data_IF_253376638722
#
_entry.id   IF_253376638722
#
_cell.length_a   1.000
_cell.length_b   1.000
_cell.length_c   1.000
_cell.angle_alpha   90.00
_cell.angle_beta   90.00
_cell.angle_gamma   90.00
#
_symmetry.space_group_name_H-M   'P 1'
#
loop_
_entity.id
_entity.type
_entity.pdbx_description
1 polymer ?
#
# COMPACT_ATOMS: atom_id res chain seq x y z
N UNK A 1 45.77 8.41 -42.73
CA UNK A 1 44.31 7.97 -43.35
C UNK A 1 43.36 7.35 -42.41
N UNK A 2 42.16 7.84 -42.86
CA UNK A 2 41.33 7.43 -41.69
C UNK A 2 40.68 5.97 -41.09
N UNK A 3 41.23 5.38 -40.49
CA UNK A 3 40.84 3.84 -40.61
C UNK A 3 39.01 4.00 -40.39
N UNK A 4 38.55 3.58 -41.31
CA UNK A 4 37.19 3.10 -41.77
C UNK A 4 36.47 2.55 -40.54
N UNK A 5 35.47 2.87 -40.20
CA UNK A 5 34.88 2.38 -38.68
C UNK A 5 33.77 1.65 -39.24
N UNK A 6 33.76 0.50 -38.82
CA UNK A 6 33.01 -0.71 -39.18
C UNK A 6 32.00 -0.74 -38.45
N UNK A 7 30.62 -0.84 -38.58
CA UNK A 7 29.41 -0.97 -37.71
C UNK A 7 29.25 -2.60 -37.70
N UNK A 8 29.51 -2.73 -36.61
CA UNK A 8 29.60 -4.58 -36.25
C UNK A 8 27.94 -3.94 -35.93
N UNK A 9 27.28 -5.25 -36.60
CA UNK A 9 25.45 -5.44 -36.56
C UNK A 9 25.10 -6.56 -35.13
N UNK A 10 24.50 -6.25 -34.38
CA UNK A 10 24.03 -6.97 -32.96
C UNK A 10 23.46 -8.50 -33.72
N UNK A 11 23.14 -9.44 -32.48
CA UNK A 11 22.34 -10.56 -33.05
C UNK A 11 20.67 -10.52 -32.59
N UNK A 12 20.56 -11.41 -33.04
CA UNK A 12 18.79 -11.51 -32.49
C UNK A 12 18.51 -12.71 -31.30
N UNK A 13 17.26 -12.80 -30.74
CA UNK A 13 17.02 -14.13 -30.25
C UNK A 13 17.13 -15.51 -31.20
N UNK A 14 17.26 -16.37 -30.63
CA UNK A 14 17.58 -17.97 -30.67
C UNK A 14 16.18 -18.00 -31.92
N UNK A 15 16.04 -18.96 -32.81
CA UNK A 15 14.86 -18.93 -33.29
C UNK A 15 13.67 -20.01 -32.69
N UNK A 16 14.11 -20.91 -31.43
CA UNK A 16 13.43 -22.20 -30.54
C UNK A 16 13.06 -21.14 -29.69
N UNK A 17 13.70 -19.80 -29.33
CA UNK A 17 13.50 -19.20 -27.75
C UNK A 17 12.69 -18.06 -28.05
N UNK A 18 12.27 -17.74 -29.42
CA UNK A 18 11.30 -16.48 -30.17
C UNK A 18 10.43 -15.92 -28.72
N UNK A 19 9.43 -17.25 -28.51
CA UNK A 19 8.49 -16.68 -27.88
C UNK A 19 8.97 -16.01 -26.26
N UNK A 20 9.86 -16.16 -25.60
CA UNK A 20 10.25 -15.49 -24.66
C UNK A 20 10.57 -13.72 -24.96
N UNK A 21 10.37 -13.57 -25.97
CA UNK A 21 10.53 -11.93 -26.53
C UNK A 21 12.28 -11.56 -27.15
N UNK A 22 12.65 -10.52 -27.00
CA UNK A 22 14.15 -10.06 -27.23
C UNK A 22 15.42 -10.25 -26.45
N UNK A 23 15.98 -10.99 -26.82
CA UNK A 23 17.35 -10.90 -26.75
C UNK A 23 17.66 -9.64 -25.95
N UNK A 24 18.16 -9.87 -24.41
CA UNK A 24 18.68 -8.96 -23.68
C UNK A 24 19.68 -8.31 -23.73
N UNK A 25 20.46 -7.31 -24.21
CA UNK A 25 21.77 -6.58 -24.52
C UNK A 25 21.60 -5.88 -23.14
N UNK A 26 23.17 -5.88 -23.02
CA UNK A 26 23.97 -4.63 -22.36
C UNK A 26 23.65 -3.50 -22.40
N UNK A 27 22.92 -2.78 -23.16
CA UNK A 27 22.47 -1.36 -22.91
C UNK A 27 21.09 -1.94 -22.06
N UNK A 28 20.41 -2.70 -22.51
CA UNK A 28 18.94 -3.37 -21.82
C UNK A 28 19.07 -3.62 -20.54
N UNK A 29 19.89 -4.10 -20.07
CA UNK A 29 20.39 -4.99 -19.04
C UNK A 29 20.87 -3.35 -17.74
N UNK A 30 21.36 -2.45 -18.36
CA UNK A 30 22.01 -1.41 -18.13
C UNK A 30 20.14 -0.40 -17.57
N UNK A 31 19.97 -0.19 -18.31
CA UNK A 31 18.77 0.50 -18.43
C UNK A 31 17.81 -0.19 -17.31
N UNK A 32 17.24 -1.34 -17.25
CA UNK A 32 16.73 -2.24 -15.99
C UNK A 32 17.40 -2.25 -14.93
N UNK A 33 18.63 -2.29 -14.59
CA UNK A 33 19.14 -2.47 -13.61
C UNK A 33 19.06 -1.03 -12.19
N UNK A 34 19.39 0.38 -13.40
CA UNK A 34 19.13 1.41 -12.84
C UNK A 34 17.88 1.93 -12.71
N UNK A 35 17.30 1.68 -13.39
CA UNK A 35 15.75 1.86 -13.00
C UNK A 35 15.34 0.84 -11.92
N UNK A 36 15.64 -0.49 -11.69
CA UNK A 36 15.56 -1.23 -10.44
C UNK A 36 16.03 -0.45 -9.18
N UNK A 37 17.03 -0.39 -8.77
CA UNK A 37 17.84 0.55 -8.34
C UNK A 37 17.50 1.65 -7.87
N UNK A 38 17.14 2.65 -8.50
CA UNK A 38 16.23 3.82 -8.20
C UNK A 38 14.93 3.74 -7.69
N UNK A 39 14.21 2.21 -7.70
CA UNK A 39 13.17 2.10 -7.34
C UNK A 39 13.61 1.63 -5.74
N UNK A 40 14.50 0.95 -5.22
CA UNK A 40 14.84 0.41 -4.37
C UNK A 40 15.45 1.65 -3.33
N UNK A 41 16.15 2.37 -3.89
CA UNK A 41 16.57 3.76 -2.98
C UNK A 41 15.30 4.76 -2.51
N UNK A 42 14.46 4.58 -3.45
CA UNK A 42 13.14 5.16 -2.97
C UNK A 42 12.08 4.08 -2.03
N UNK A 43 12.39 2.89 -1.79
CA UNK A 43 11.52 1.85 -1.65
C UNK A 43 12.17 2.05 0.45
N UNK A 44 13.73 2.33 0.52
CA UNK A 44 14.07 2.32 1.28
C UNK A 44 13.75 3.91 2.48
N UNK A 45 13.76 4.92 1.41
CA UNK A 45 13.66 6.26 2.09
C UNK A 45 12.08 5.65 2.41
N UNK A 46 11.60 5.49 1.78
CA UNK A 46 9.89 5.56 2.14
C UNK A 46 9.46 4.71 3.76
N UNK A 47 10.76 3.72 3.41
CA UNK A 47 10.56 2.80 5.09
C UNK A 47 10.92 3.42 6.53
N UNK A 48 12.31 4.67 5.65
CA UNK A 48 13.11 4.75 7.04
C UNK A 48 12.93 5.92 7.38
N UNK A 49 11.61 7.01 6.65
CA UNK A 49 10.82 7.87 6.76
C UNK A 49 9.90 7.10 7.44
N UNK A 50 9.48 6.18 7.16
CA UNK A 50 8.09 6.03 8.01
C UNK A 50 8.51 5.36 9.44
N UNK A 51 9.78 4.83 9.89
CA UNK A 51 10.29 4.35 10.92
C UNK A 51 10.68 5.49 11.77
N UNK A 52 10.68 6.57 11.36
CA UNK A 52 11.41 7.57 11.71
C UNK A 52 10.03 8.64 12.13
N UNK A 53 9.14 8.11 11.83
CA UNK A 53 8.00 9.12 11.65
C UNK A 53 7.00 9.63 13.02
N UNK A 54 7.08 10.78 13.50
CA UNK A 54 6.33 11.18 14.87
C UNK A 54 4.85 10.71 14.94
N UNK A 55 4.46 9.94 16.33
CA UNK A 55 3.02 9.32 15.85
C UNK A 55 2.29 10.74 16.18
N UNK A 56 2.79 11.72 17.35
CA UNK A 56 2.34 12.53 17.42
C UNK A 56 1.77 13.80 16.25
N UNK A 57 2.45 13.58 15.10
CA UNK A 57 2.41 14.49 13.92
C UNK A 57 1.22 15.01 13.88
N UNK A 58 0.75 16.22 13.62
CA UNK A 58 -0.74 16.82 13.62
C UNK A 58 -1.22 17.46 12.16
N UNK A 59 -1.30 17.27 11.68
CA UNK A 59 -1.49 18.61 10.52
C UNK A 59 -2.62 18.99 9.85
N UNK A 60 -2.84 20.45 9.63
CA UNK A 60 -3.85 21.29 9.31
C UNK A 60 -5.10 20.16 8.63
N UNK A 61 -4.13 19.76 7.43
CA UNK A 61 -5.10 18.87 6.59
C UNK A 61 -5.50 17.18 7.20
N UNK A 62 -5.37 17.01 8.26
CA UNK A 62 -5.65 15.76 8.94
C UNK A 62 -7.64 16.25 9.17
N UNK A 63 -7.62 17.33 9.86
CA UNK A 63 -9.06 17.80 9.44
C UNK A 63 -9.86 17.84 8.98
N UNK A 64 -9.27 17.53 7.41
CA UNK A 64 -10.54 17.49 5.95
C UNK A 64 -10.29 16.06 5.37
N UNK A 65 -9.72 15.22 5.67
CA UNK A 65 -9.47 14.14 5.18
C UNK A 65 -9.21 12.87 6.30
N UNK A 66 -9.69 11.84 6.13
CA UNK A 66 -9.79 10.33 7.04
C UNK A 66 -8.84 9.81 5.95
N UNK A 67 -8.01 8.66 7.00
CA UNK A 67 -7.34 7.90 6.76
C UNK A 67 -8.31 6.42 6.51
N UNK A 68 -8.68 5.48 5.31
CA UNK A 68 -8.67 4.49 5.24
C UNK A 68 -8.03 3.62 4.48
N UNK A 69 -6.98 2.39 5.10
CA UNK A 69 -6.07 2.22 5.07
C UNK A 69 -4.84 3.04 4.41
N UNK A 70 -4.85 2.51 3.24
CA UNK A 70 -3.53 3.24 2.54
C UNK A 70 -4.34 4.35 1.86
N UNK A 71 -5.50 4.63 1.64
CA UNK A 71 -6.25 6.04 1.04
C UNK A 71 -6.10 7.07 1.61
N UNK A 72 -6.45 8.32 1.19
CA UNK A 72 -6.73 9.36 2.43
C UNK A 72 -8.46 9.57 1.23
N UNK A 73 -9.40 9.87 2.41
CA UNK A 73 -10.41 10.16 2.01
C UNK A 73 -10.99 11.42 2.26
N UNK A 74 -11.57 12.18 2.14
CA UNK A 74 -12.09 13.57 2.22
C UNK A 74 -13.67 13.62 2.73
N UNK A 75 -13.61 14.06 4.16
CA UNK A 75 -14.43 14.10 4.98
C UNK A 75 -15.79 14.20 4.34
N UNK A 76 -15.97 15.10 3.52
CA UNK A 76 -16.87 16.10 3.05
C UNK A 76 -17.50 15.10 1.31
N UNK A 77 -16.61 14.06 1.38
CA UNK A 77 -17.33 12.92 0.20
C UNK A 77 -17.77 11.88 0.91
N UNK A 78 -19.13 11.50 1.12
CA UNK A 78 -19.05 10.21 1.26
C UNK A 78 -19.23 9.38 0.13
N UNK A 79 -18.38 8.35 0.09
CA UNK A 79 -18.31 6.85 -0.61
C UNK A 79 -19.18 6.07 -0.42
N UNK A 80 -20.02 5.39 -1.59
CA UNK A 80 -21.21 4.38 -1.24
C UNK A 80 -20.70 3.08 -0.56
N UNK A 81 -19.06 3.01 -0.87
CA UNK A 81 -18.40 1.65 -0.48
C UNK A 81 -18.29 2.00 1.33
N UNK A 82 -18.09 3.07 1.65
CA UNK A 82 -18.24 3.09 3.35
C UNK A 82 -19.08 3.30 3.71
N UNK A 83 -20.19 2.90 3.13
CA UNK A 83 -21.43 2.55 3.98
C UNK A 83 -21.82 1.14 4.40
N UNK A 84 -20.91 0.50 4.50
CA UNK A 84 -21.08 -0.86 5.11
C UNK A 84 -20.32 -1.41 6.01
N UNK A 85 -19.68 -0.37 6.62
CA UNK A 85 -18.89 -0.66 8.01
C UNK A 85 -20.08 -0.47 8.72
N UNK A 86 -21.11 -1.53 9.31
CA UNK A 86 -21.71 -1.37 10.41
C UNK A 86 -20.63 -1.43 11.74
N UNK A 87 -20.43 -0.15 12.23
CA UNK A 87 -19.94 -0.21 13.63
C UNK A 87 -20.17 -1.51 14.44
N UNK A 88 -19.47 -1.92 15.40
CA UNK A 88 -19.62 -3.07 16.12
C UNK A 88 -20.79 -2.50 17.35
N UNK A 89 -21.90 -2.90 17.08
CA UNK A 89 -22.93 -3.07 18.15
C UNK A 89 -22.53 -3.22 19.08
N UNK A 90 -22.31 -1.86 19.92
CA UNK A 90 -21.55 -2.07 21.69
C UNK A 90 -22.81 -3.12 22.10
N UNK A 91 -22.20 -4.40 22.37
CA UNK A 91 -22.98 -4.95 22.92
C UNK A 91 -23.12 -4.37 24.87
N UNK A 92 -24.40 -4.27 24.85
CA UNK A 92 -25.68 -2.89 26.00
C UNK A 92 -24.94 -4.02 27.14
N UNK A 93 -23.97 -2.98 28.07
CA UNK A 93 -23.22 -3.12 28.83
C UNK A 93 -23.98 -3.41 30.18
N UNK A 94 -25.58 -4.01 30.26
CA UNK A 94 -26.46 -4.09 31.17
C UNK A 94 -27.41 -5.01 31.03
N UNK A 95 -27.05 -6.40 30.66
CA UNK A 95 -28.22 -7.18 31.27
C UNK A 95 -28.52 -6.82 32.59
N UNK A 96 -30.30 -6.69 32.43
CA UNK A 96 -30.79 -6.12 34.03
C UNK A 96 -30.62 -7.35 34.95
N UNK A 97 -29.73 -6.93 35.50
CA UNK A 97 -29.82 -7.99 36.84
C UNK A 97 -31.18 -8.21 37.37
N UNK A 98 -31.61 -9.48 37.36
CA UNK A 98 -33.20 -10.04 37.90
C UNK A 98 -32.82 -9.15 39.21
N UNK A 99 -33.68 -8.69 39.43
CA UNK A 99 -33.85 -8.23 41.09
C UNK A 99 -34.56 -9.59 42.08
N UNK A 100 -33.72 -9.69 43.22
CA UNK A 100 -33.99 -10.55 43.82
C UNK A 100 -35.91 -10.43 44.51
N UNK A 101 -35.82 -11.45 44.32
CA UNK A 101 -37.92 -12.40 44.93
C UNK A 101 -37.78 -12.14 46.56
N UNK A 102 -38.83 -11.04 46.74
CA UNK A 102 -38.88 -10.99 48.41
C UNK A 102 -39.61 -12.75 48.47
N UNK A 103 -38.64 -13.08 49.55
CA UNK A 103 -39.10 -14.25 50.23
C UNK A 103 -40.22 -14.02 51.83
N UNK A 104 -41.15 -13.78 51.24
CA UNK A 104 -42.14 -13.19 52.57
C UNK A 104 -42.49 -15.17 53.32
N UNK A 105 -41.65 -15.00 54.42
CA UNK A 105 -42.13 -16.72 55.31
C UNK A 105 -43.42 -16.46 56.54
N UNK A 106 -44.31 -17.13 55.72
CA UNK A 106 -45.60 -17.22 56.69
C UNK A 106 -45.25 -18.14 57.83
N UNK A 107 -46.15 -17.54 59.13
CA UNK A 107 -46.37 -19.12 60.15
C UNK A 107 -46.58 -20.14 59.77
#
# INVERSE_FOLDING_TARGET
MKKRQTNYKERGQLAERRSLGVLEKKRHFLKRSTAEKAREEKIQLIKKLAAESNPDEFNHFMYKYKRSGVRLIRKDKVYEKDQNLQEPEELPEELPMKKPERIIFTE
#
